data_IF_861617289506
#
_entry.id   IF_861617289506
#
_cell.length_a   1.000
_cell.length_b   1.000
_cell.length_c   1.000
_cell.angle_alpha   90.00
_cell.angle_beta   90.00
_cell.angle_gamma   90.00
#
_symmetry.space_group_name_H-M   'P 1'
#
loop_
_entity.id
_entity.type
_entity.pdbx_description
1 polymer ?
#
# COMPACT_ATOMS: atom_id res chain seq x y z
N UNK A 1 -19.94 -11.36 0.73
CA UNK A 1 -19.35 -10.99 1.87
C UNK A 1 -18.24 -9.82 1.58
N UNK A 2 -18.47 -8.40 2.64
CA UNK A 2 -18.11 -7.55 2.28
C UNK A 2 -17.13 -7.42 3.07
N UNK A 3 -15.80 -7.93 2.39
CA UNK A 3 -14.36 -8.23 3.55
C UNK A 3 -14.20 -6.34 3.51
N UNK A 4 -13.17 -5.99 4.43
CA UNK A 4 -12.86 -4.65 4.76
C UNK A 4 -11.54 -4.23 4.11
N UNK A 5 -11.16 -5.14 2.95
CA UNK A 5 -10.15 -4.65 1.53
C UNK A 5 -10.64 -5.22 0.61
N UNK A 6 -10.84 -5.13 -0.63
CA UNK A 6 -11.19 -5.66 -1.85
C UNK A 6 -9.75 -5.27 -2.47
N UNK A 7 -9.00 -5.98 -3.34
CA UNK A 7 -8.51 -5.91 -4.66
C UNK A 7 -9.36 -6.76 -5.45
N UNK A 8 -9.58 -5.64 -6.91
CA UNK A 8 -10.26 -6.40 -8.44
C UNK A 8 -8.91 -5.92 -9.38
N UNK A 9 -8.40 -7.10 -10.15
CA UNK A 9 -7.59 -6.84 -11.32
C UNK A 9 -8.04 -7.36 -12.59
N UNK A 10 -8.48 -6.42 -13.16
CA UNK A 10 -9.27 -6.48 -14.60
C UNK A 10 -7.92 -6.80 -15.69
N UNK A 11 -7.45 -8.43 -15.51
CA UNK A 11 -5.88 -8.85 -16.47
C UNK A 11 -6.99 -8.79 -18.03
N UNK A 12 -6.07 -8.01 -18.97
CA UNK A 12 -6.21 -8.38 -20.17
C UNK A 12 -5.74 -9.70 -20.47
N UNK A 13 -6.37 -10.23 -21.98
CA UNK A 13 -6.09 -11.89 -22.27
C UNK A 13 -5.26 -11.84 -23.08
N UNK A 14 -4.25 -11.03 -22.95
CA UNK A 14 -3.02 -10.95 -24.06
C UNK A 14 -2.13 -9.96 -23.94
N UNK A 15 -0.88 -9.94 -23.27
CA UNK A 15 0.15 -9.31 -23.59
C UNK A 15 1.16 -8.80 -24.61
N UNK A 16 1.25 -8.18 -25.28
CA UNK A 16 2.22 -7.79 -26.17
C UNK A 16 4.32 -8.10 -26.02
N UNK A 17 4.82 -9.04 -26.61
CA UNK A 17 5.62 -10.00 -26.28
C UNK A 17 7.14 -8.82 -26.69
N UNK A 18 6.80 -7.74 -26.96
CA UNK A 18 8.23 -6.60 -26.90
C UNK A 18 8.11 -5.67 -25.63
N UNK A 19 6.41 -5.36 -25.22
CA UNK A 19 6.82 -4.12 -23.83
C UNK A 19 7.16 -5.12 -22.81
N UNK A 20 7.67 -6.03 -21.88
CA UNK A 20 8.66 -6.07 -21.14
C UNK A 20 10.01 -5.07 -20.91
N UNK A 21 9.65 -4.90 -22.70
CA UNK A 21 11.31 -4.18 -22.84
C UNK A 21 11.04 -2.74 -22.24
N UNK A 22 10.35 -2.67 -22.51
CA UNK A 22 9.47 -0.63 -22.49
C UNK A 22 9.15 -0.61 -21.15
N UNK A 23 8.88 -1.62 -20.11
CA UNK A 23 8.09 -1.68 -18.64
C UNK A 23 9.26 -1.62 -17.99
N UNK A 24 9.85 -2.01 -17.87
CA UNK A 24 11.03 -1.71 -16.86
C UNK A 24 11.64 -0.30 -16.82
N UNK A 25 11.96 0.43 -17.50
CA UNK A 25 11.83 1.43 -17.86
C UNK A 25 10.98 2.77 -17.58
N UNK A 26 9.67 2.29 -17.78
CA UNK A 26 9.09 3.04 -17.44
C UNK A 26 8.78 3.00 -15.53
N UNK A 27 8.86 2.31 -15.37
CA UNK A 27 8.82 1.60 -13.92
C UNK A 27 9.94 2.51 -12.94
N UNK A 28 10.76 3.07 -13.75
CA UNK A 28 11.98 3.76 -12.44
C UNK A 28 10.77 4.85 -12.01
N UNK A 29 10.18 5.71 -12.55
CA UNK A 29 9.68 7.17 -11.77
C UNK A 29 8.70 6.57 -10.90
N UNK A 30 8.24 5.52 -11.16
CA UNK A 30 7.51 5.00 -10.23
C UNK A 30 8.05 4.20 -8.84
N UNK A 31 8.97 3.75 -8.62
CA UNK A 31 10.07 3.21 -7.64
C UNK A 31 10.33 4.37 -6.99
N UNK A 32 11.10 5.56 -7.55
CA UNK A 32 11.37 6.50 -6.92
C UNK A 32 10.00 7.12 -5.84
N UNK A 33 9.46 7.24 -6.58
CA UNK A 33 7.70 8.16 -5.72
C UNK A 33 7.63 6.86 -4.93
N UNK A 34 7.78 5.67 -5.02
CA UNK A 34 7.13 4.59 -4.07
C UNK A 34 8.00 4.29 -2.76
N UNK A 35 9.34 4.68 -3.21
CA UNK A 35 10.26 4.86 -2.04
C UNK A 35 10.27 6.13 -1.14
N UNK A 36 9.99 7.27 -1.78
CA UNK A 36 9.44 8.37 -1.20
C UNK A 36 8.13 8.43 -0.24
N UNK A 37 6.91 7.81 -0.79
CA UNK A 37 6.11 7.49 -0.18
C UNK A 37 6.04 6.53 0.88
N UNK A 38 6.67 5.40 0.95
CA UNK A 38 6.83 4.31 1.68
C UNK A 38 7.81 4.69 2.94
N UNK A 39 8.91 5.75 2.52
CA UNK A 39 9.02 6.50 3.79
C UNK A 39 8.28 7.34 4.77
N UNK A 40 7.39 8.11 4.19
CA UNK A 40 6.56 9.33 4.04
C UNK A 40 5.03 7.73 5.58
N UNK A 41 5.11 6.76 4.75
CA UNK A 41 4.11 6.23 5.29
C UNK A 41 4.48 5.00 6.55
N UNK A 42 6.23 5.04 6.44
CA UNK A 42 6.82 5.00 7.63
C UNK A 42 6.50 5.83 9.20
N UNK A 43 6.90 7.28 8.78
CA UNK A 43 6.36 8.35 9.45
C UNK A 43 5.36 8.05 10.05
N UNK A 44 4.49 8.69 8.65
CA UNK A 44 3.08 8.35 9.27
C UNK A 44 2.21 7.28 10.38
N UNK A 45 2.90 5.54 9.87
CA UNK A 45 2.67 4.58 10.95
C UNK A 45 3.07 5.06 12.31
N UNK A 46 4.13 5.65 12.55
CA UNK A 46 4.87 5.50 13.66
C UNK A 46 4.10 6.90 14.35
N UNK A 47 3.80 8.12 13.76
CA UNK A 47 2.71 8.95 14.06
C UNK A 47 1.09 8.32 14.49
N UNK A 48 1.06 7.24 13.75
CA UNK A 48 -0.58 6.80 14.41
C UNK A 48 -0.47 5.93 15.20
N UNK A 49 0.39 5.29 15.46
CA UNK A 49 0.73 4.33 16.48
C UNK A 49 1.14 5.24 18.13
N UNK A 50 1.45 6.41 17.69
CA UNK A 50 1.53 7.13 19.29
C UNK A 50 0.09 7.79 19.49
N UNK A 51 -0.80 8.56 18.20
CA UNK A 51 -2.16 9.03 18.55
C UNK A 51 -2.95 7.95 18.73
N UNK A 52 -2.77 6.88 18.04
CA UNK A 52 -3.92 5.87 18.51
C UNK A 52 -3.18 5.39 20.29
N UNK A 53 -2.51 5.76 20.64
CA UNK A 53 -2.24 5.06 22.22
C UNK A 53 -2.48 6.40 22.73
N UNK A 54 -2.54 7.49 22.50
CA UNK A 54 -3.69 8.16 23.21
C UNK A 54 -5.16 8.44 23.15
N UNK A 55 -5.39 8.16 22.04
CA UNK A 55 -6.73 8.79 21.56
C UNK A 55 -7.74 7.25 21.65
N UNK A 56 -6.81 6.26 21.59
CA UNK A 56 -7.78 5.10 21.22
C UNK A 56 -8.46 5.24 19.63
N UNK A 57 -8.44 6.17 18.93
CA UNK A 57 -8.63 6.51 17.53
C UNK A 57 -7.57 6.25 16.30
N UNK A 58 -7.88 5.87 15.00
CA UNK A 58 -7.37 6.27 14.14
C UNK A 58 -7.50 7.50 13.53
N UNK A 59 -7.21 8.73 13.25
CA UNK A 59 -7.36 9.85 12.68
C UNK A 59 -8.07 9.45 10.82
N UNK A 60 -9.11 9.57 10.62
CA UNK A 60 -9.21 9.49 9.16
C UNK A 60 -7.94 10.47 8.12
N UNK A 61 -7.61 11.12 8.51
CA UNK A 61 -6.32 11.86 7.59
C UNK A 61 -5.08 10.68 7.55
N UNK A 62 -4.56 10.44 8.18
CA UNK A 62 -3.89 9.02 8.75
C UNK A 62 -3.82 7.93 7.66
N UNK A 63 -5.27 7.47 8.06
CA UNK A 63 -6.03 6.19 7.75
C UNK A 63 -5.94 6.56 6.34
N UNK A 64 -6.12 7.66 5.79
CA UNK A 64 -6.56 8.29 4.48
C UNK A 64 -4.98 7.76 3.56
N UNK A 65 -4.11 8.37 4.22
CA UNK A 65 -2.55 8.30 3.46
C UNK A 65 -2.24 6.81 3.62
N UNK A 66 -2.37 5.98 4.33
CA UNK A 66 -2.20 4.32 4.55
C UNK A 66 -2.56 4.35 3.28
N UNK A 67 -4.22 4.11 3.27
CA UNK A 67 -5.17 3.70 2.04
C UNK A 67 -4.53 4.02 0.62
N UNK A 68 -4.11 5.20 0.60
CA UNK A 68 -3.25 6.02 -1.12
C UNK A 68 -2.26 5.17 -0.85
N UNK A 69 -1.38 5.44 0.13
CA UNK A 69 0.00 4.12 -0.67
C UNK A 69 -0.31 2.72 -1.03
N UNK A 70 -1.23 2.12 0.20
CA UNK A 70 -1.58 0.92 -0.23
C UNK A 70 -2.34 0.54 -1.64
N UNK A 71 -3.20 1.34 -1.97
CA UNK A 71 -3.68 1.69 -3.19
C UNK A 71 -2.41 1.45 -4.53
N UNK A 72 -1.96 3.09 -4.52
CA UNK A 72 -0.84 3.50 -5.40
C UNK A 72 0.25 2.36 -5.29
N UNK A 73 0.54 1.88 -4.55
CA UNK A 73 1.72 0.20 -4.27
C UNK A 73 1.14 -0.57 -5.10
N UNK A 74 -0.11 -0.76 -4.52
CA UNK A 74 -0.81 -1.92 -5.80
C UNK A 74 -0.90 -2.21 -6.80
N UNK A 75 -1.19 -0.72 -7.25
CA UNK A 75 -1.61 -0.56 -8.50
C UNK A 75 -0.26 -1.01 -9.37
N UNK A 76 1.54 0.01 -8.68
CA UNK A 76 2.25 0.00 -9.33
C UNK A 76 2.79 -1.42 -9.09
N UNK A 77 2.86 -2.61 -8.48
CA UNK A 77 2.89 -3.97 -8.22
C UNK A 77 2.21 -4.74 -9.37
N UNK A 78 0.83 -4.26 -9.68
CA UNK A 78 0.35 -5.05 -10.40
C UNK A 78 1.02 -5.09 -12.13
N UNK A 79 1.36 -3.53 -12.32
CA UNK A 79 2.04 -3.29 -13.42
C UNK A 79 3.60 -3.64 -13.32
N UNK A 80 4.36 -3.64 -12.51
CA UNK A 80 5.69 -4.43 -12.65
C UNK A 80 5.15 -5.88 -12.47
N UNK A 81 4.55 -6.73 -12.12
CA UNK A 81 4.07 -7.97 -12.39
C UNK A 81 3.54 -8.45 -13.50
N UNK A 82 2.96 -7.53 -14.48
CA UNK A 82 2.47 -7.58 -15.94
C UNK A 82 1.43 -7.98 -15.60
N UNK A 83 0.23 -7.97 -14.35
CA UNK A 83 -1.23 -8.04 -14.10
C UNK A 83 -2.07 -6.85 -14.50
N UNK A 84 -1.56 -5.98 -14.74
CA UNK A 84 -2.42 -4.33 -15.79
C UNK A 84 -0.76 -3.97 -16.58
N UNK A 85 -1.95 -3.79 -17.49
CA UNK A 85 -1.29 -3.22 -19.02
C UNK A 85 -1.34 -1.99 -19.03
N UNK A 86 -2.25 -1.29 -18.66
CA UNK A 86 -2.37 0.76 -18.48
C UNK A 86 -1.28 0.57 -17.80
N UNK A 87 -0.24 1.99 -18.16
CA UNK A 87 0.63 2.72 -17.46
C UNK A 87 0.10 3.30 -16.18
N UNK A 88 -0.03 2.56 -14.91
CA UNK A 88 -0.08 3.72 -13.65
C UNK A 88 -0.58 5.36 -13.69
N UNK A 89 -1.55 6.07 -13.72
CA UNK A 89 -1.71 7.57 -13.20
C UNK A 89 -0.69 7.65 -11.78
N UNK A 90 -0.15 8.68 -11.83
CA UNK A 90 0.39 9.12 -10.76
C UNK A 90 -1.03 9.89 -9.40
N UNK A 91 -2.15 8.76 -8.94
CA UNK A 91 -2.89 9.39 -8.24
C UNK A 91 -2.50 9.25 -6.76
N UNK A 92 -2.93 10.20 -5.90
CA UNK A 92 -2.59 10.18 -4.73
C UNK A 92 -3.91 10.32 -3.83
N UNK A 93 -5.07 10.83 -4.50
CA UNK A 93 -6.19 10.79 -3.37
C UNK A 93 -6.22 9.72 -2.34
N UNK A 94 -6.72 10.22 -1.49
CA UNK A 94 -6.75 9.96 0.11
C UNK A 94 -7.81 9.60 0.57
N UNK A 95 -8.79 9.67 0.03
CA UNK A 95 -10.21 9.14 -0.40
C UNK A 95 -10.36 7.89 0.34
N UNK A 96 -11.36 7.12 0.85
CA UNK A 96 -11.27 5.82 1.36
C UNK A 96 -11.54 4.78 0.60
N UNK A 97 -12.68 5.45 -0.34
CA UNK A 97 -13.27 4.60 -1.76
C UNK A 97 -12.25 5.03 -2.93
N UNK A 98 -11.52 4.06 -3.82
CA UNK A 98 -11.01 4.16 -4.45
C UNK A 98 -12.42 4.41 -6.19
N UNK A 99 -12.28 5.90 -7.17
CA UNK A 99 -12.74 6.22 -7.71
C UNK A 99 -13.03 5.30 -9.12
N UNK A 100 -12.47 3.99 -9.28
CA UNK A 100 -12.40 3.32 -10.02
C UNK A 100 -11.98 3.42 -10.95
N UNK A 101 -10.55 4.57 -11.43
CA UNK A 101 -10.14 4.77 -12.58
C UNK A 101 -8.91 4.08 -13.30
N UNK A 102 -8.75 2.80 -12.63
CA UNK A 102 -7.60 2.57 -13.23
C UNK A 102 -8.05 0.50 -13.00
N UNK A 103 -7.21 -0.02 -13.99
CA UNK A 103 -7.73 -1.76 -14.41
C UNK A 103 -7.82 -2.54 -12.99
N UNK A 104 -6.93 -2.03 -11.90
CA UNK A 104 -6.51 -2.48 -10.52
C UNK A 104 -7.16 -1.34 -9.45
N UNK A 105 -7.99 -2.40 -8.86
CA UNK A 105 -8.96 -1.18 -7.92
C UNK A 105 -8.89 -1.71 -6.38
N UNK A 106 -8.29 -1.19 -5.20
CA UNK A 106 -8.00 -1.68 -4.25
C UNK A 106 -8.70 -0.23 -3.32
N UNK A 107 -9.88 -0.92 -2.58
CA UNK A 107 -10.37 -0.16 -1.66
C UNK A 107 -10.28 -0.83 -0.60
N UNK A 108 -10.11 0.19 0.62
CA UNK A 108 -9.98 -0.25 2.17
C UNK A 108 -10.83 0.57 2.60
N UNK A 109 -11.48 0.01 4.09
CA UNK A 109 -12.29 0.41 4.90
C UNK A 109 -11.25 0.17 6.17
N UNK A 110 -10.85 1.59 6.47
CA UNK A 110 -10.25 1.23 7.90
C UNK A 110 -11.02 1.20 9.20
N UNK A 111 -11.32 0.46 9.98
CA UNK A 111 -11.77 0.39 11.33
C UNK A 111 -10.95 1.70 12.01
N UNK A 112 -11.72 2.93 12.48
CA UNK A 112 -11.28 3.98 12.58
C UNK A 112 -11.56 4.38 14.25
N UNK A 113 -12.19 3.12 14.68
CA UNK A 113 -13.04 3.36 16.35
C UNK A 113 -12.80 1.85 16.69
N UNK A 114 -13.22 1.56 18.24
CA UNK A 114 -12.88 0.47 18.85
C UNK A 114 -11.63 -0.44 18.92
N UNK A 115 -10.11 -0.01 18.28
CA UNK A 115 -8.90 0.08 18.49
C UNK A 115 -8.39 -0.45 20.02
N UNK A 116 -8.43 -1.48 20.74
CA UNK A 116 -7.57 -2.37 21.85
C UNK A 116 -6.17 -1.54 21.95
N UNK A 117 -6.19 -0.61 23.15
CA UNK A 117 -4.50 0.16 23.17
C UNK A 117 -3.98 -0.58 23.50
N UNK A 118 -4.09 -1.46 24.57
CA UNK A 118 -3.11 -2.97 24.65
C UNK A 118 -2.53 -3.89 23.24
N UNK A 119 -3.47 -3.87 22.47
CA UNK A 119 -2.91 -4.65 21.03
C UNK A 119 -2.05 -3.66 20.24
N UNK A 120 -2.56 -2.25 20.35
CA UNK A 120 -1.76 -1.75 19.48
C UNK A 120 0.09 -1.04 20.00
N UNK A 121 -0.09 -0.94 21.49
CA UNK A 121 1.14 -1.17 22.64
C UNK A 121 1.81 -2.12 22.28
N UNK A 122 1.52 -3.20 22.34
CA UNK A 122 2.17 -4.71 21.71
C UNK A 122 2.75 -4.50 20.00
N UNK A 123 1.70 -4.01 19.50
CA UNK A 123 2.40 -4.39 18.08
C UNK A 123 3.94 -4.10 17.46
N UNK A 124 4.47 -3.10 18.26
CA UNK A 124 6.23 -3.41 17.59
C UNK A 124 7.25 -4.49 18.35
N UNK A 125 6.42 -4.76 19.62
CA UNK A 125 7.20 -6.22 19.78
C UNK A 125 6.68 -7.56 18.88
N UNK A 126 5.23 -7.29 18.15
CA UNK A 126 5.08 -7.97 17.28
C UNK A 126 5.98 -8.29 15.89
N UNK A 127 6.16 -6.58 15.58
CA UNK A 127 6.75 -5.82 13.96
C UNK A 127 8.23 -6.28 14.67
N UNK A 128 8.82 -6.42 15.65
CA UNK A 128 10.23 -6.38 15.12
C UNK A 128 10.71 -7.74 14.92
N UNK A 129 10.33 -8.81 14.98
CA UNK A 129 10.72 -9.91 14.65
C UNK A 129 10.38 -10.31 12.98
N UNK A 130 9.46 -9.65 12.56
CA UNK A 130 9.02 -9.97 10.89
C UNK A 130 10.07 -8.85 10.33
N UNK A 131 10.26 -7.56 10.90
CA UNK A 131 11.74 -7.08 10.32
C UNK A 131 13.25 -7.98 10.42
N UNK A 132 13.47 -8.64 11.44
CA UNK A 132 14.43 -8.66 11.53
C UNK A 132 14.16 -10.32 10.46
N UNK A 133 13.29 -11.03 11.16
CA UNK A 133 13.53 -11.79 9.24
C UNK A 133 13.46 -11.47 8.03
N UNK A 134 12.81 -10.27 7.86
CA UNK A 134 12.95 -10.08 6.25
C UNK A 134 14.31 -9.24 6.30
N UNK A 135 14.93 -8.75 7.31
CA UNK A 135 16.73 -8.38 7.09
C UNK A 135 17.30 -9.40 7.04
N UNK A 136 17.02 -10.41 7.37
CA UNK A 136 18.02 -11.74 7.21
C UNK A 136 17.45 -12.02 5.99
N UNK A 137 16.00 -11.89 5.37
CA UNK A 137 16.17 -12.70 3.81
C UNK A 137 17.17 -11.70 2.77
N UNK A 138 17.30 -10.73 2.90
CA UNK A 138 17.47 -9.61 1.92
C UNK A 138 19.31 -9.61 1.96
N UNK A 139 19.71 -9.81 3.23
CA UNK A 139 21.41 -10.28 3.39
C UNK A 139 21.62 -11.77 3.20
N UNK A 140 20.88 -12.74 2.35
CA UNK A 140 21.25 -13.79 2.64
C UNK A 140 21.10 -14.32 1.10
N UNK A 141 19.45 -13.63 0.80
CA UNK A 141 19.57 -14.08 -0.98
C UNK A 141 19.99 -12.88 -1.55
#
# INVERSE_FOLDING_TARGET
MSYPASLQINTPDRIANWRPLVHWLLLIPHYVVLYVLAVVSWIVALISWIVILFTGKLPAGLAGFQAMYLRYSTVVWAYAYFLADQYPPFDFDTSPTDPGRTQTSASFSPALEGRNRLTVLLRPITVIPAYIFNLIIVVIA
#
